data_IF_551460151285
#
_entry.id   IF_551460151285
#
_cell.length_a   1.000
_cell.length_b   1.000
_cell.length_c   1.000
_cell.angle_alpha   90.00
_cell.angle_beta   90.00
_cell.angle_gamma   90.00
#
_symmetry.space_group_name_H-M   'P 1'
#
loop_
_entity.id
_entity.type
_entity.pdbx_description
1 polymer ?
#
# COMPACT_ATOMS: atom_id res chain seq x y z
N UNK A 1 24.15 -2.15 3.08
CA UNK A 1 25.27 -3.38 3.48
C UNK A 1 24.89 -3.76 1.61
N UNK A 2 26.12 -4.25 1.01
CA UNK A 2 26.39 -4.31 -0.04
C UNK A 2 25.50 -5.84 -0.45
N UNK A 3 25.26 -6.17 -1.16
CA UNK A 3 24.13 -7.33 -1.62
C UNK A 3 24.64 -7.45 -3.03
N UNK A 4 25.04 -9.35 -3.20
CA UNK A 4 24.86 -9.63 -4.53
C UNK A 4 23.86 -10.44 -4.90
N UNK A 5 23.04 -10.59 -5.64
CA UNK A 5 22.21 -11.29 -6.47
C UNK A 5 22.66 -12.47 -7.30
N UNK A 6 21.50 -13.55 -7.09
CA UNK A 6 21.92 -14.80 -7.50
C UNK A 6 20.74 -15.42 -8.49
N UNK A 7 20.93 -16.19 -8.95
CA UNK A 7 19.39 -16.71 -9.50
C UNK A 7 19.33 -18.27 -9.85
N UNK A 8 18.26 -18.67 -9.49
CA UNK A 8 17.63 -20.64 -9.89
C UNK A 8 16.64 -20.23 -10.27
N UNK A 9 16.69 -21.25 -11.53
CA UNK A 9 15.76 -21.60 -12.54
C UNK A 9 15.08 -23.12 -11.59
N UNK A 10 14.09 -23.02 -11.56
CA UNK A 10 13.10 -23.91 -10.62
C UNK A 10 11.73 -24.44 -12.19
N UNK A 11 11.52 -25.54 -11.47
CA UNK A 11 10.16 -25.67 -12.23
C UNK A 11 9.03 -25.83 -11.25
N UNK A 12 7.79 -26.12 -11.56
CA UNK A 12 6.93 -26.34 -10.77
C UNK A 12 6.62 -26.83 -9.20
N UNK A 13 6.86 -28.11 -8.99
CA UNK A 13 7.20 -28.86 -7.86
C UNK A 13 8.75 -28.23 -7.05
N UNK A 14 9.48 -27.68 -7.52
CA UNK A 14 10.58 -26.75 -6.74
C UNK A 14 10.26 -25.97 -6.19
N UNK A 15 9.26 -25.04 -7.16
CA UNK A 15 8.82 -23.35 -6.77
C UNK A 15 7.52 -24.05 -5.46
N UNK A 16 7.05 -25.27 -5.35
CA UNK A 16 6.37 -25.44 -4.45
C UNK A 16 6.88 -25.95 -3.28
N UNK A 17 7.86 -26.30 -3.18
CA UNK A 17 8.63 -26.67 -1.97
C UNK A 17 9.08 -25.52 -1.50
N UNK A 18 9.74 -24.18 -2.37
CA UNK A 18 10.33 -23.08 -1.80
C UNK A 18 8.97 -22.17 -1.09
N UNK A 19 7.67 -22.66 -1.43
CA UNK A 19 6.83 -21.79 -1.43
C UNK A 19 6.30 -22.27 0.12
N UNK A 20 6.12 -23.55 0.30
CA UNK A 20 6.26 -24.11 1.74
C UNK A 20 7.14 -23.61 3.09
N UNK A 21 7.90 -23.04 2.08
CA UNK A 21 8.85 -22.47 3.12
C UNK A 21 8.61 -20.96 3.17
N UNK A 22 7.68 -20.51 2.90
CA UNK A 22 7.20 -18.72 2.98
C UNK A 22 8.79 -18.25 1.99
N UNK A 23 8.95 -18.89 0.77
CA UNK A 23 10.41 -17.91 0.33
C UNK A 23 11.36 -17.73 0.98
N UNK A 24 11.63 -17.68 2.04
CA UNK A 24 12.68 -18.02 3.46
C UNK A 24 13.63 -18.41 2.88
N UNK A 25 13.59 -19.55 2.53
CA UNK A 25 14.89 -19.96 2.75
C UNK A 25 14.44 -21.61 1.33
N UNK A 26 15.90 -22.35 0.71
CA UNK A 26 15.70 -23.24 -0.17
C UNK A 26 15.74 -24.69 1.20
N UNK A 27 14.67 -25.13 0.19
CA UNK A 27 14.61 -26.51 0.82
C UNK A 27 15.75 -28.05 0.67
N UNK A 28 15.90 -28.93 1.09
CA UNK A 28 16.76 -30.06 0.43
C UNK A 28 15.95 -30.67 -0.52
N UNK A 29 16.16 -30.67 -1.16
CA UNK A 29 14.93 -32.02 -2.83
C UNK A 29 15.95 -32.63 -2.91
N UNK A 30 15.52 -33.87 -3.24
CA UNK A 30 16.09 -35.02 -3.72
C UNK A 30 17.74 -35.58 -3.45
N UNK A 31 17.89 -34.74 -2.31
CA UNK A 31 19.85 -34.49 -1.67
C UNK A 31 20.51 -34.07 -2.70
N UNK A 32 19.88 -33.97 -3.92
CA UNK A 32 20.67 -32.61 -4.91
C UNK A 32 21.33 -31.54 -3.73
N UNK A 33 22.29 -31.02 -4.44
CA UNK A 33 23.01 -29.77 -4.10
C UNK A 33 22.21 -28.79 -4.94
N UNK A 34 22.01 -27.27 -4.28
CA UNK A 34 21.32 -26.29 -4.87
C UNK A 34 22.35 -25.62 -6.20
N UNK A 35 21.71 -25.02 -7.19
CA UNK A 35 22.41 -24.67 -7.73
C UNK A 35 21.88 -23.03 -8.47
N UNK A 36 23.09 -22.32 -8.06
CA UNK A 36 22.64 -20.77 -8.47
C UNK A 36 23.33 -20.24 -9.79
N UNK A 37 23.30 -19.00 -10.47
CA UNK A 37 23.74 -18.12 -11.58
C UNK A 37 23.86 -16.81 -10.94
N UNK A 38 25.09 -16.40 -10.92
CA UNK A 38 25.34 -14.77 -11.16
C UNK A 38 24.75 -14.13 -12.59
N UNK A 39 24.43 -14.79 -13.60
CA UNK A 39 23.92 -13.75 -14.31
C UNK A 39 22.35 -14.18 -14.51
N UNK A 40 21.30 -13.77 -14.63
CA UNK A 40 20.14 -13.63 -14.27
C UNK A 40 19.59 -14.00 -16.25
N UNK A 41 20.73 -14.03 -17.25
CA UNK A 41 20.66 -14.17 -18.41
C UNK A 41 20.53 -15.83 -18.81
N UNK A 42 21.42 -16.54 -17.91
CA UNK A 42 21.86 -17.55 -18.00
C UNK A 42 20.58 -18.96 -17.26
N UNK A 43 20.15 -17.96 -16.01
CA UNK A 43 19.11 -18.72 -15.54
C UNK A 43 17.68 -18.89 -16.30
N UNK A 44 17.44 -17.65 -16.81
CA UNK A 44 17.15 -17.48 -18.62
C UNK A 44 16.94 -18.28 -19.39
N UNK A 45 17.73 -18.75 -19.82
CA UNK A 45 18.34 -19.83 -21.30
C UNK A 45 17.92 -21.00 -20.45
N UNK A 46 18.51 -21.53 -19.00
CA UNK A 46 17.53 -22.77 -18.60
C UNK A 46 16.55 -23.15 -18.68
N UNK A 47 15.72 -21.84 -17.62
CA UNK A 47 14.24 -22.48 -17.34
C UNK A 47 13.69 -22.24 -18.85
N UNK A 48 14.04 -21.18 -20.07
CA UNK A 48 13.10 -21.69 -20.56
C UNK A 48 13.84 -22.79 -22.03
N UNK A 49 14.98 -23.38 -21.79
CA UNK A 49 15.16 -23.96 -23.13
C UNK A 49 15.17 -25.77 -22.40
N UNK A 50 15.21 -25.78 -21.48
CA UNK A 50 15.35 -26.83 -20.90
C UNK A 50 14.07 -27.33 -19.87
N UNK A 51 13.71 -26.27 -18.79
CA UNK A 51 12.53 -26.64 -17.99
C UNK A 51 10.78 -26.58 -19.20
N UNK A 52 10.90 -25.93 -19.82
CA UNK A 52 9.58 -25.59 -21.07
C UNK A 52 9.21 -27.18 -21.75
N UNK A 53 10.43 -28.16 -21.91
CA UNK A 53 10.26 -29.24 -22.38
C UNK A 53 10.73 -30.39 -21.63
N UNK A 54 10.43 -30.53 -20.24
CA UNK A 54 10.20 -31.12 -19.54
C UNK A 54 8.88 -31.36 -18.18
N UNK A 55 8.13 -32.76 -19.00
CA UNK A 55 7.16 -32.83 -18.38
C UNK A 55 6.95 -33.11 -16.53
N UNK A 56 8.19 -33.55 -16.22
CA UNK A 56 8.24 -33.52 -14.89
C UNK A 56 8.20 -32.51 -14.04
N UNK A 57 8.97 -31.08 -14.44
CA UNK A 57 9.04 -29.84 -14.48
C UNK A 57 7.19 -28.67 -14.70
N UNK A 58 6.13 -30.05 -15.19
CA UNK A 58 5.11 -29.12 -15.76
C UNK A 58 4.91 -28.51 -16.92
N UNK A 59 6.41 -28.55 -17.57
CA UNK A 59 6.85 -27.38 -18.90
C UNK A 59 6.77 -26.19 -18.38
N UNK A 60 6.80 -25.67 -17.26
CA UNK A 60 6.93 -24.60 -16.88
C UNK A 60 8.62 -24.06 -16.14
N UNK A 61 9.36 -23.26 -16.41
CA UNK A 61 10.85 -22.97 -15.84
C UNK A 61 10.50 -21.58 -15.14
N UNK A 62 10.45 -21.23 -13.62
CA UNK A 62 10.52 -20.30 -12.95
C UNK A 62 11.78 -20.07 -13.18
N UNK A 63 12.01 -18.35 -13.01
CA UNK A 63 13.55 -18.08 -12.68
C UNK A 63 13.55 -17.08 -10.95
N UNK A 64 14.38 -17.44 -9.91
CA UNK A 64 14.04 -17.06 -8.99
C UNK A 64 14.97 -16.40 -8.77
N UNK A 65 15.05 -15.52 -7.98
CA UNK A 65 16.52 -14.43 -7.46
C UNK A 65 16.70 -14.34 -6.18
N UNK A 66 17.50 -14.53 -5.78
CA UNK A 66 18.19 -14.11 -3.86
C UNK A 66 19.34 -13.06 -3.72
N UNK A 67 18.83 -12.83 -2.76
CA UNK A 67 20.18 -11.52 -2.09
C UNK A 67 21.18 -12.06 -1.17
N UNK A 68 22.12 -12.07 -1.01
CA UNK A 68 23.06 -11.75 -0.03
C UNK A 68 23.98 -10.76 0.15
N UNK A 69 24.60 -11.01 1.21
CA UNK A 69 25.75 -10.08 1.43
C UNK A 69 26.66 -10.21 0.78
N UNK A 70 27.59 -9.03 -0.04
CA UNK A 70 29.17 -9.30 -0.44
C UNK A 70 29.63 -9.98 0.27
N UNK A 71 30.25 -10.24 1.39
CA UNK A 71 30.69 -10.82 2.48
C UNK A 71 31.13 -12.20 2.46
N UNK A 72 29.27 -13.11 2.37
CA UNK A 72 29.44 -14.25 2.96
C UNK A 72 29.49 -14.54 1.27
N UNK A 73 28.87 -13.98 0.04
CA UNK A 73 29.61 -14.75 -1.28
C UNK A 73 31.16 -14.65 -1.43
N UNK A 74 31.48 -14.26 -0.67
CA UNK A 74 33.28 -14.29 -1.31
C UNK A 74 33.39 -15.73 0.04
N UNK A 75 33.24 -15.63 0.70
CA UNK A 75 33.16 -16.81 1.52
C UNK A 75 32.32 -18.04 0.90
N UNK A 76 31.80 -18.21 0.55
CA UNK A 76 30.98 -18.89 -0.49
C UNK A 76 32.02 -19.49 -1.61
N UNK A 77 32.31 -18.13 -2.29
CA UNK A 77 33.37 -18.54 -3.47
C UNK A 77 34.56 -19.13 -3.66
N UNK A 78 35.04 -18.79 -2.06
CA UNK A 78 36.74 -19.16 -1.91
C UNK A 78 36.39 -21.05 -1.57
N UNK A 79 35.30 -21.57 -0.79
CA UNK A 79 34.79 -22.66 -0.60
C UNK A 79 34.51 -23.85 -2.37
N UNK A 80 34.47 -23.00 -3.70
CA UNK A 80 34.20 -23.56 -4.73
C UNK A 80 34.69 -23.18 -5.75
N UNK A 81 36.24 -22.88 -6.26
CA UNK A 81 37.09 -22.47 -6.06
C UNK A 81 37.56 -24.14 -7.69
N UNK A 82 36.97 -24.94 -7.70
CA UNK A 82 36.58 -25.76 -8.91
C UNK A 82 35.92 -25.64 -10.03
N UNK A 83 35.01 -24.41 -10.03
CA UNK A 83 34.35 -24.33 -11.42
C UNK A 83 35.01 -23.49 -12.08
N UNK A 84 35.76 -23.90 -13.58
CA UNK A 84 35.62 -23.34 -14.74
C UNK A 84 34.57 -22.28 -15.10
N UNK A 85 33.75 -22.20 -14.84
CA UNK A 85 32.62 -21.94 -15.58
C UNK A 85 32.64 -20.63 -13.68
N UNK A 86 32.68 -19.75 -14.28
CA UNK A 86 32.86 -18.41 -13.27
C UNK A 86 31.22 -17.90 -12.71
N UNK A 87 30.40 -18.57 -13.45
CA UNK A 87 28.91 -17.81 -13.96
C UNK A 87 27.82 -19.10 -12.67
N UNK A 88 28.11 -20.39 -12.18
CA UNK A 88 27.60 -21.25 -11.62
C UNK A 88 28.12 -21.56 -10.63
N UNK A 89 27.21 -21.35 -9.22
CA UNK A 89 27.36 -21.54 -7.87
C UNK A 89 26.49 -23.04 -7.61
N UNK A 90 27.69 -24.05 -7.01
CA UNK A 90 27.23 -25.22 -6.04
C UNK A 90 26.78 -25.20 -4.56
N UNK A 91 25.60 -25.04 -4.55
CA UNK A 91 25.89 -25.01 -3.07
C UNK A 91 25.57 -26.77 -2.07
N UNK A 92 26.35 -27.31 -1.29
CA UNK A 92 26.88 -28.46 -1.27
C UNK A 92 25.32 -28.59 -0.01
N UNK A 93 24.87 -29.77 0.20
CA UNK A 93 23.89 -30.32 1.01
C UNK A 93 24.16 -29.51 2.65
N UNK A 94 25.93 -30.05 2.92
CA UNK A 94 26.10 -29.36 3.86
C UNK A 94 26.23 -27.82 4.36
N UNK A 95 25.99 -27.57 3.33
CA UNK A 95 26.46 -25.90 3.21
C UNK A 95 25.32 -25.01 3.33
N UNK A 96 23.95 -25.99 2.68
CA UNK A 96 22.68 -25.65 2.71
C UNK A 96 21.59 -24.87 3.53
N UNK A 97 22.04 -25.14 4.70
CA UNK A 97 21.92 -24.36 5.86
C UNK A 97 22.42 -22.95 6.49
N UNK A 98 23.80 -23.20 6.20
CA UNK A 98 24.44 -21.75 6.04
C UNK A 98 24.40 -20.98 5.37
N UNK A 99 23.59 -21.02 4.24
CA UNK A 99 23.37 -20.04 2.74
C UNK A 99 22.13 -19.71 2.81
N UNK A 100 20.97 -20.95 3.58
CA UNK A 100 20.20 -20.23 4.09
C UNK A 100 19.67 -19.24 5.13
N UNK A 101 21.46 -18.64 5.92
CA UNK A 101 21.14 -18.25 7.11
C UNK A 101 21.37 -16.94 6.56
N UNK A 102 22.32 -16.68 5.46
CA UNK A 102 23.02 -15.36 5.31
C UNK A 102 22.08 -14.89 3.96
N UNK A 103 20.47 -15.79 3.68
CA UNK A 103 19.40 -14.98 2.83
C UNK A 103 19.34 -13.60 3.60
N UNK A 104 18.96 -12.36 2.66
CA UNK A 104 18.71 -10.98 3.48
C UNK A 104 17.82 -10.36 2.85
N UNK A 105 16.58 -11.21 2.19
CA UNK A 105 15.17 -10.99 1.69
C UNK A 105 14.53 -12.14 1.42
N UNK A 106 13.47 -12.23 0.83
CA UNK A 106 13.10 -13.39 0.33
C UNK A 106 13.48 -13.64 -0.94
N UNK A 107 13.59 -15.34 -1.12
CA UNK A 107 13.58 -15.57 -2.23
C UNK A 107 12.56 -14.78 -3.55
N UNK A 108 12.86 -14.82 -4.35
CA UNK A 108 11.51 -13.75 -5.45
C UNK A 108 11.63 -14.21 -6.61
N UNK A 109 10.40 -14.32 -6.96
CA UNK A 109 10.04 -14.86 -8.55
C UNK A 109 10.48 -13.77 -9.48
N UNK A 110 10.94 -13.41 -10.32
CA UNK A 110 11.57 -12.91 -11.22
C UNK A 110 11.28 -13.17 -12.54
N UNK A 111 10.75 -14.10 -13.55
CA UNK A 111 10.22 -14.36 -14.60
C UNK A 111 9.79 -15.77 -14.87
N UNK A 112 9.03 -16.35 -15.78
CA UNK A 112 8.18 -17.73 -15.86
C UNK A 112 8.49 -17.95 -17.28
N UNK A 113 8.82 -18.82 -17.94
CA UNK A 113 8.62 -19.67 -18.91
C UNK A 113 7.57 -20.79 -19.20
N UNK A 114 6.65 -20.41 -20.36
CA UNK A 114 6.10 -21.39 -20.28
C UNK A 114 5.88 -22.20 -21.84
N UNK A 115 5.62 -23.69 -21.35
CA UNK A 115 6.19 -24.53 -22.60
C UNK A 115 4.73 -24.60 -23.16
N UNK A 116 5.23 -25.22 -24.64
CA UNK A 116 3.86 -25.37 -25.73
C UNK A 116 2.70 -26.11 -25.43
N UNK A 117 3.33 -27.51 -24.43
CA UNK A 117 2.75 -28.74 -24.06
C UNK A 117 2.29 -28.20 -22.38
N UNK A 118 2.13 -27.15 -22.12
CA UNK A 118 1.81 -26.62 -20.75
C UNK A 118 -0.14 -26.76 -20.67
N UNK A 119 -0.65 -26.73 -19.56
CA UNK A 119 -1.89 -26.89 -19.90
C UNK A 119 -3.35 -26.52 -18.97
N UNK A 120 -1.92 -27.13 -17.61
CA UNK A 120 -2.43 -26.18 -16.47
C UNK A 120 -1.74 -26.53 -15.13
N UNK A 121 -1.47 -25.95 -14.17
CA UNK A 121 -0.60 -25.85 -12.82
C UNK A 121 -0.87 -27.56 -12.28
N UNK A 122 -0.26 -28.09 -12.34
CA UNK A 122 -0.30 -29.47 -11.63
C UNK A 122 -0.78 -29.41 -9.62
N UNK A 123 -0.19 -28.05 -9.19
CA UNK A 123 -0.41 -28.05 -8.04
C UNK A 123 -1.61 -26.48 -7.76
N UNK A 124 -2.60 -26.60 -7.36
CA UNK A 124 -3.52 -25.09 -6.98
C UNK A 124 -2.61 -24.14 -6.70
N UNK A 125 -1.98 -24.33 -5.63
CA UNK A 125 -1.26 -23.79 -4.76
C UNK A 125 -0.23 -22.55 -5.15
N UNK A 126 0.37 -22.89 -6.70
CA UNK A 126 1.10 -21.81 -7.50
C UNK A 126 0.58 -20.55 -7.19
N UNK A 127 -1.40 -20.54 -7.86
CA UNK A 127 -1.44 -19.12 -7.97
C UNK A 127 -1.84 -19.01 -6.76
N UNK A 128 -2.06 -19.38 -5.48
CA UNK A 128 -2.57 -18.88 -3.88
C UNK A 128 -0.63 -18.44 -3.69
N UNK A 129 0.34 -18.76 -4.00
CA UNK A 129 1.54 -18.48 -3.61
C UNK A 129 1.85 -17.07 -4.32
N UNK A 130 1.61 -16.92 -5.72
CA UNK A 130 1.80 -15.82 -6.42
C UNK A 130 0.87 -14.93 -5.66
N UNK A 131 -0.68 -14.79 -5.51
CA UNK A 131 -1.15 -13.93 -4.91
C UNK A 131 -1.22 -13.69 -3.26
N UNK A 132 -0.31 -14.78 -2.67
CA UNK A 132 0.26 -14.08 -1.58
C UNK A 132 1.94 -13.33 -1.85
N UNK A 133 2.35 -13.42 -2.65
CA UNK A 133 3.57 -12.56 -2.72
C UNK A 133 3.58 -11.40 -3.51
N UNK A 134 2.35 -11.07 -4.16
CA UNK A 134 1.80 -9.90 -4.56
C UNK A 134 1.42 -8.76 -3.65
N UNK A 135 0.52 -9.62 -2.42
CA UNK A 135 0.01 -9.05 -1.78
C UNK A 135 0.82 -8.68 -0.44
N UNK A 136 2.30 -9.11 -0.17
CA UNK A 136 3.33 -9.13 0.74
C UNK A 136 4.12 -8.06 -0.40
N UNK A 137 4.35 -8.02 -1.57
CA UNK A 137 5.28 -6.93 -2.14
C UNK A 137 4.36 -5.16 -1.99
N UNK A 138 2.81 -5.47 -2.38
CA UNK A 138 1.82 -4.49 -2.85
C UNK A 138 2.51 -3.87 -1.41
N UNK A 139 1.77 -4.40 -0.55
CA UNK A 139 1.66 -4.30 1.63
C UNK A 139 3.20 -3.38 1.83
N UNK A 140 4.30 -4.17 1.25
CA UNK A 140 5.83 -4.04 1.62
C UNK A 140 6.25 -2.58 0.97
N UNK A 141 5.57 -2.12 -0.27
CA UNK A 141 5.81 -0.75 -0.90
C UNK A 141 4.28 0.63 -0.44
N UNK A 142 3.53 -0.56 -0.24
CA UNK A 142 2.28 1.06 0.59
C UNK A 142 2.64 1.47 1.83
N UNK A 143 3.09 0.59 2.66
CA UNK A 143 3.98 1.10 4.19
C UNK A 143 5.00 1.79 4.01
N UNK A 144 5.79 1.47 3.11
CA UNK A 144 7.02 2.12 2.59
C UNK A 144 6.62 3.93 1.85
N UNK A 145 5.87 3.77 1.37
CA UNK A 145 5.30 5.04 0.67
C UNK A 145 4.12 5.61 1.91
N UNK A 146 3.65 5.00 2.79
CA UNK A 146 2.65 5.74 3.97
C UNK A 146 3.61 5.72 5.02
N UNK A 147 4.93 5.66 5.29
CA UNK A 147 5.93 6.18 6.11
C UNK A 147 6.85 6.96 5.88
N UNK A 148 7.24 8.12 6.53
CA UNK A 148 8.43 8.71 6.44
C UNK A 148 9.77 7.96 6.82
N UNK A 149 9.40 6.59 7.94
CA UNK A 149 10.47 5.76 8.11
C UNK A 149 10.56 4.52 6.83
N UNK A 150 11.58 4.52 6.55
CA UNK A 150 11.58 4.48 4.99
C UNK A 150 12.76 2.96 5.32
N UNK A 151 12.50 2.62 6.56
CA UNK A 151 13.17 1.34 6.74
C UNK A 151 11.98 0.08 6.21
N UNK A 152 12.95 -0.78 5.34
CA UNK A 152 12.08 -2.13 4.54
C UNK A 152 11.95 -2.99 5.63
N UNK A 153 10.29 -3.33 5.68
CA UNK A 153 9.60 -4.14 6.52
C UNK A 153 10.35 -5.43 6.31
N UNK A 154 11.18 -5.78 7.46
CA UNK A 154 11.91 -7.52 7.38
C UNK A 154 11.00 -8.20 6.86
N UNK A 155 11.42 -9.57 6.75
CA UNK A 155 10.47 -10.68 6.00
C UNK A 155 9.07 -10.89 7.33
N UNK A 156 9.73 -11.21 8.18
CA UNK A 156 8.85 -11.34 9.79
C UNK A 156 8.18 -10.85 10.17
N UNK A 157 7.77 -9.30 9.27
CA UNK A 157 6.84 -8.47 10.04
C UNK A 157 5.64 -8.87 9.90
N UNK A 158 5.12 -9.73 9.18
CA UNK A 158 3.76 -10.12 9.49
C UNK A 158 3.67 -11.49 9.78
N UNK A 159 4.73 -12.37 10.81
CA UNK A 159 4.98 -13.42 11.05
C UNK A 159 4.16 -13.26 12.59
N UNK A 160 3.96 -12.24 13.28
CA UNK A 160 4.24 -11.20 14.30
C UNK A 160 2.40 -12.12 14.79
N UNK A 161 1.59 -12.78 14.76
CA UNK A 161 0.31 -13.25 15.67
C UNK A 161 -0.06 -12.25 15.83
N UNK A 162 -1.58 -11.36 15.34
CA UNK A 162 -2.38 -10.83 15.77
C UNK A 162 -3.17 -11.95 16.55
N UNK A 163 -2.76 -12.24 18.23
CA UNK A 163 -3.20 -12.72 19.10
C UNK A 163 -4.26 -11.99 19.27
N UNK A 164 -5.82 -11.84 18.55
CA UNK A 164 -6.73 -11.39 19.25
C UNK A 164 -7.74 -12.14 20.04
N UNK A 165 -7.16 -12.30 21.20
CA UNK A 165 -8.05 -12.99 22.24
C UNK A 165 -9.04 -11.96 22.00
N UNK A 166 -10.61 -12.44 21.82
CA UNK A 166 -11.86 -11.47 21.92
C UNK A 166 -12.02 -11.55 23.36
N UNK A 167 -11.38 -10.13 23.97
CA UNK A 167 -11.87 -10.08 24.87
C UNK A 167 -13.46 -9.48 25.20
N UNK A 168 -14.66 -10.49 25.82
CA UNK A 168 -15.64 -9.98 25.90
C UNK A 168 -15.68 -8.63 26.91
N UNK A 169 -15.99 -6.97 26.79
CA UNK A 169 -16.27 -6.13 27.41
C UNK A 169 -17.44 -6.14 28.36
N UNK A 170 -17.72 -5.86 29.60
CA UNK A 170 -18.69 -5.64 30.42
C UNK A 170 -19.29 -3.98 30.16
N UNK A 171 -20.48 -4.92 29.80
CA UNK A 171 -21.38 -3.27 29.65
C UNK A 171 -21.48 -2.28 30.51
N UNK A 172 -20.97 -2.33 32.12
CA UNK A 172 -21.09 -1.30 32.86
C UNK A 172 -19.57 -0.38 32.32
N UNK A 173 -18.45 -1.50 32.01
CA UNK A 173 -16.95 -0.79 31.40
C UNK A 173 -17.14 0.17 30.23
N UNK A 174 -18.13 -0.43 29.73
CA UNK A 174 -18.93 0.47 28.21
C UNK A 174 -19.21 1.30 28.32
N UNK A 175 -21.01 1.71 29.34
CA UNK A 175 -20.82 2.95 29.61
C UNK A 175 -20.31 3.97 31.00
N UNK A 176 -19.56 3.50 31.86
CA UNK A 176 -18.63 4.25 32.54
C UNK A 176 -17.32 4.85 31.53
N UNK A 177 -17.04 4.05 30.66
CA UNK A 177 -16.15 4.48 29.40
C UNK A 177 -16.71 5.96 28.52
N UNK A 178 -17.89 5.57 28.47
CA UNK A 178 -18.81 6.77 27.65
C UNK A 178 -18.68 8.02 28.53
N UNK A 179 -18.83 7.88 29.59
CA UNK A 179 -19.30 8.96 30.67
C UNK A 179 -18.00 10.10 30.57
N UNK A 180 -16.82 9.10 30.76
CA UNK A 180 -15.94 9.73 30.75
C UNK A 180 -14.70 10.35 29.46
N UNK A 181 -15.99 9.88 28.28
CA UNK A 181 -15.20 10.20 27.33
C UNK A 181 -16.31 11.83 26.85
N UNK A 182 -17.66 11.72 27.30
CA UNK A 182 -18.58 12.65 27.23
C UNK A 182 -17.76 14.13 28.47
N UNK A 183 -17.19 14.06 29.47
CA UNK A 183 -16.60 14.56 30.18
C UNK A 183 -15.31 15.17 29.59
N UNK A 184 -14.70 14.35 28.76
CA UNK A 184 -13.57 14.77 28.23
C UNK A 184 -13.91 16.31 27.12
N UNK A 185 -14.89 15.75 26.50
CA UNK A 185 -15.21 16.83 25.01
C UNK A 185 -16.20 17.59 25.47
N UNK A 186 -16.63 17.81 26.50
CA UNK A 186 -17.99 18.78 26.41
C UNK A 186 -17.86 19.96 26.32
N UNK A 187 -16.28 20.71 26.40
CA UNK A 187 -15.87 22.01 26.08
C UNK A 187 -15.62 22.48 24.69
N UNK A 188 -15.57 21.61 24.25
CA UNK A 188 -15.15 21.63 22.68
C UNK A 188 -16.01 22.17 21.84
N UNK A 189 -15.58 22.87 21.32
CA UNK A 189 -17.14 23.49 20.10
C UNK A 189 -16.52 23.97 19.00
N UNK A 190 -15.25 23.58 18.24
CA UNK A 190 -14.37 23.97 17.04
C UNK A 190 -13.64 22.14 16.41
N UNK A 191 -13.35 22.01 15.54
CA UNK A 191 -12.00 21.28 15.29
C UNK A 191 -10.79 21.67 15.77
N UNK A 192 -10.69 23.03 15.65
CA UNK A 192 -9.25 23.70 16.06
C UNK A 192 -9.17 22.95 17.50
N UNK A 193 -9.87 23.03 18.36
CA UNK A 193 -10.33 23.06 19.48
C UNK A 193 -9.94 21.71 19.77
N UNK A 194 -10.91 20.37 19.19
CA UNK A 194 -10.55 19.07 19.04
C UNK A 194 -9.35 18.28 18.85
N UNK A 195 -8.30 19.49 18.02
CA UNK A 195 -7.08 19.03 17.73
C UNK A 195 -6.04 19.62 18.72
N UNK A 196 -6.30 20.81 18.97
CA UNK A 196 -5.50 20.97 20.45
C UNK A 196 -6.03 20.49 21.49
N UNK A 197 -6.91 19.68 21.96
CA UNK A 197 -7.19 18.67 23.06
C UNK A 197 -6.25 17.00 22.43
N UNK A 198 -6.17 16.76 21.38
CA UNK A 198 -5.48 15.38 21.14
C UNK A 198 -4.15 15.31 21.15
N UNK A 199 -3.65 16.80 20.71
CA UNK A 199 -2.19 17.04 21.23
C UNK A 199 -1.36 17.30 22.69
N UNK A 200 -2.69 18.16 23.36
CA UNK A 200 -1.59 18.33 24.20
C UNK A 200 -2.30 17.59 25.47
N UNK A 201 -3.31 16.46 25.49
CA UNK A 201 -4.09 15.90 26.61
C UNK A 201 -4.40 14.71 26.32
N UNK A 202 -4.34 14.08 24.73
CA UNK A 202 -5.20 12.82 24.80
C UNK A 202 -3.83 12.24 24.17
N UNK A 203 -3.01 12.12 23.60
CA UNK A 203 -1.82 11.30 22.56
C UNK A 203 -0.64 11.62 23.34
N UNK A 204 -0.08 10.55 23.43
CA UNK A 204 1.61 10.38 23.66
C UNK A 204 2.39 10.86 22.94
N UNK A 205 3.63 11.31 23.38
CA UNK A 205 4.38 11.74 21.91
C UNK A 205 5.15 10.55 21.04
N UNK A 206 4.75 9.72 21.53
CA UNK A 206 5.18 8.25 20.62
C UNK A 206 3.68 8.20 19.31
N UNK A 207 2.70 8.33 20.14
CA UNK A 207 1.63 8.88 19.31
C UNK A 207 1.44 9.46 18.65
N UNK A 208 1.30 10.68 18.77
CA UNK A 208 1.93 12.03 18.22
C UNK A 208 2.92 11.90 16.56
N UNK A 209 4.14 10.74 17.61
CA UNK A 209 5.45 10.81 16.19
C UNK A 209 5.26 9.49 15.14
N UNK A 210 4.23 8.54 15.69
CA UNK A 210 3.20 7.51 14.64
C UNK A 210 2.82 8.69 13.89
N UNK A 211 1.58 9.62 13.70
CA UNK A 211 0.99 10.18 13.14
C UNK A 211 1.62 11.41 12.39
N UNK A 212 3.05 11.89 12.76
CA UNK A 212 3.79 12.92 12.29
C UNK A 212 4.72 11.99 10.92
N UNK A 213 4.92 10.29 11.63
CA UNK A 213 5.46 9.87 10.15
C UNK A 213 4.64 9.52 9.04
N UNK A 214 3.43 9.80 9.21
CA UNK A 214 2.60 9.63 8.17
C UNK A 214 2.68 10.73 6.63
N UNK A 215 3.11 9.68 5.63
CA UNK A 215 3.40 10.85 4.46
C UNK A 215 1.80 11.52 3.79
N UNK A 216 1.81 12.32 2.88
CA UNK A 216 0.93 12.39 2.22
C UNK A 216 -0.05 11.28 1.33
N UNK A 217 0.91 10.46 1.02
CA UNK A 217 0.48 9.15 0.17
C UNK A 217 -0.76 8.71 1.05
N UNK A 218 -0.38 8.32 2.71
CA UNK A 218 -1.53 7.48 3.89
C UNK A 218 -2.43 8.13 3.60
N UNK A 219 -2.47 9.50 3.20
CA UNK A 219 -3.64 10.57 3.17
C UNK A 219 -4.78 10.27 2.33
N UNK A 220 -3.95 10.15 0.90
CA UNK A 220 -4.78 9.98 -0.35
C UNK A 220 -5.48 8.60 -0.17
N UNK A 221 -4.54 7.80 -0.31
CA UNK A 221 -4.29 6.28 -0.39
C UNK A 221 -4.88 5.02 0.36
N UNK A 222 -5.07 5.57 1.70
CA UNK A 222 -5.31 4.63 2.86
C UNK A 222 -6.34 5.24 3.57
N UNK A 223 -7.44 5.26 2.83
CA UNK A 223 -8.38 4.75 3.14
C UNK A 223 -9.12 4.07 4.11
N UNK A 224 -8.21 3.00 4.50
CA UNK A 224 -9.09 1.64 5.74
C UNK A 224 -8.71 2.10 7.17
N UNK A 225 -8.06 3.55 7.90
CA UNK A 225 -8.37 3.72 8.66
C UNK A 225 -10.03 4.00 9.54
N UNK A 226 -10.58 3.86 8.78
CA UNK A 226 -12.37 3.41 9.55
C UNK A 226 -12.01 2.82 10.73
N UNK A 227 -11.33 1.87 10.85
CA UNK A 227 -11.46 0.93 11.75
C UNK A 227 -9.61 1.45 12.66
N UNK A 228 -9.79 1.81 13.65
CA UNK A 228 -8.64 2.68 14.07
C UNK A 228 -9.12 3.66 14.74
N UNK A 229 -8.18 4.93 14.59
CA UNK A 229 -7.87 6.49 15.34
C UNK A 229 -9.49 7.12 14.61
N UNK A 230 -9.67 6.31 13.36
CA UNK A 230 -11.03 7.36 13.06
C UNK A 230 -12.46 6.91 13.56
N UNK A 231 -12.31 5.44 14.47
CA UNK A 231 -13.25 5.14 14.94
C UNK A 231 -13.27 5.61 16.71
N UNK A 232 -12.27 6.28 17.02
CA UNK A 232 -11.45 6.92 18.08
C UNK A 232 -12.18 7.97 18.06
N UNK A 233 -11.59 8.63 17.25
CA UNK A 233 -12.42 10.26 16.77
C UNK A 233 -14.15 10.38 17.00
N UNK A 234 -14.54 9.61 16.28
CA UNK A 234 -16.09 9.18 16.23
C UNK A 234 -16.55 9.42 17.08
N UNK A 235 -15.71 7.90 18.12
CA UNK A 235 -16.43 7.82 19.63
C UNK A 235 -16.08 8.92 20.69
N UNK A 236 -15.03 9.43 20.81
CA UNK A 236 -14.41 10.34 21.29
C UNK A 236 -15.31 11.84 21.13
N UNK A 237 -15.53 12.26 19.59
CA UNK A 237 -16.04 13.43 19.44
C UNK A 237 -17.24 13.50 19.16
N UNK A 238 -17.99 12.43 18.40
CA UNK A 238 -19.56 12.95 17.32
C UNK A 238 -20.53 11.84 18.30
N UNK A 239 -20.06 10.92 18.87
CA UNK A 239 -20.42 10.03 19.69
C UNK A 239 -20.92 11.06 20.91
N UNK A 240 -20.17 11.14 21.82
CA UNK A 240 -19.86 12.00 23.12
C UNK A 240 -20.24 12.93 23.06
N UNK A 241 -19.99 14.07 21.98
CA UNK A 241 -20.15 15.20 22.12
C UNK A 241 -21.28 15.62 21.52
N UNK A 242 -22.52 16.26 21.68
CA UNK A 242 -23.78 16.84 21.83
C UNK A 242 -23.80 18.38 21.33
N UNK A 243 -22.96 18.91 21.44
CA UNK A 243 -22.23 20.37 21.44
C UNK A 243 -22.86 20.72 19.54
N UNK A 244 -23.88 21.32 19.64
CA UNK A 244 -23.86 21.73 17.44
C UNK A 244 -23.65 22.66 17.57
N UNK A 245 -22.34 23.52 18.33
CA UNK A 245 -21.12 24.58 17.80
C UNK A 245 -20.58 23.37 16.92
N UNK A 246 -20.12 22.21 17.74
CA UNK A 246 -18.95 21.70 17.15
C UNK A 246 -19.46 20.79 15.36
N UNK A 247 -20.72 20.24 16.10
CA UNK A 247 -21.10 20.36 14.25
C UNK A 247 -21.15 21.09 12.82
N UNK A 248 -21.55 22.37 13.74
CA UNK A 248 -21.51 23.49 13.03
C UNK A 248 -19.99 23.15 12.09
N UNK A 249 -19.06 23.52 13.14
CA UNK A 249 -17.88 23.60 12.97
C UNK A 249 -17.06 22.45 12.01
N UNK A 250 -17.90 21.56 12.08
CA UNK A 250 -17.15 19.97 11.45
C UNK A 250 -17.47 20.41 9.73
N UNK A 251 -18.95 21.14 9.46
CA UNK A 251 -19.43 21.17 8.46
C UNK A 251 -18.58 22.14 7.85
N UNK A 252 -18.60 23.45 8.33
CA UNK A 252 -17.63 24.29 8.06
C UNK A 252 -16.36 24.07 7.48
N UNK A 253 -15.78 23.12 7.68
CA UNK A 253 -14.18 22.34 7.40
C UNK A 253 -14.43 21.19 6.55
N UNK A 254 -16.17 20.58 6.19
CA UNK A 254 -15.99 19.98 4.87
C UNK A 254 -15.99 19.87 3.79
N UNK A 255 -16.32 21.91 3.32
CA UNK A 255 -16.64 22.17 2.75
C UNK A 255 -14.95 22.51 1.87
N UNK A 256 -13.63 22.19 2.98
CA UNK A 256 -12.48 22.51 2.63
C UNK A 256 -11.43 21.27 2.45
N UNK A 257 -12.24 20.16 3.09
CA UNK A 257 -11.59 18.87 3.45
C UNK A 257 -11.46 17.80 2.52
N UNK A 258 -10.02 17.38 2.45
CA UNK A 258 -9.97 16.16 1.28
C UNK A 258 -10.85 14.73 1.41
N UNK A 259 -10.50 14.32 2.68
CA UNK A 259 -10.72 12.83 3.01
C UNK A 259 -12.54 13.02 3.00
N UNK A 260 -12.91 11.64 2.67
CA UNK A 260 -14.21 11.28 3.06
C UNK A 260 -14.36 11.06 4.27
N UNK A 261 -14.68 12.25 4.66
CA UNK A 261 -14.79 12.72 6.27
C UNK A 261 -15.18 11.60 7.50
N UNK A 262 -15.09 10.48 7.21
CA UNK A 262 -15.66 9.43 7.82
C UNK A 262 -17.39 9.67 7.77
N UNK A 263 -17.88 9.11 8.52
CA UNK A 263 -19.30 8.75 8.25
C UNK A 263 -19.97 10.42 9.19
N UNK A 264 -19.36 10.88 9.99
CA UNK A 264 -19.49 11.96 10.48
C UNK A 264 -18.71 13.18 10.88
N UNK A 265 -17.32 13.16 10.15
CA UNK A 265 -16.25 14.50 10.44
C UNK A 265 -15.33 13.93 10.71
N UNK A 266 -14.72 12.63 11.35
CA UNK A 266 -13.46 12.39 11.99
C UNK A 266 -12.17 11.85 10.83
N UNK A 267 -12.69 11.59 9.92
CA UNK A 267 -11.42 12.55 8.53
C UNK A 267 -11.01 13.70 8.47
N UNK A 268 -11.86 14.67 8.67
CA UNK A 268 -11.45 15.96 8.94
C UNK A 268 -10.28 16.08 10.14
N UNK A 269 -11.18 15.39 11.08
CA UNK A 269 -9.78 15.61 12.79
C UNK A 269 -8.38 15.34 12.35
N UNK A 270 -8.73 13.89 11.94
CA UNK A 270 -7.83 12.94 11.13
C UNK A 270 -6.78 13.71 10.68
N UNK A 271 -6.79 14.71 9.00
CA UNK A 271 -6.39 15.63 8.44
C UNK A 271 -5.88 16.69 8.86
N UNK A 272 -6.27 17.20 9.93
CA UNK A 272 -6.29 18.76 10.37
C UNK A 272 -5.06 18.44 11.76
N UNK A 273 -4.86 17.36 12.28
CA UNK A 273 -4.25 16.92 12.75
C UNK A 273 -3.16 16.58 12.73
N UNK A 274 -2.92 16.00 11.42
CA UNK A 274 -1.70 15.52 10.46
C UNK A 274 -1.35 16.89 10.06
N UNK A 275 -1.98 17.84 9.39
CA UNK A 275 -1.31 19.14 8.83
C UNK A 275 -0.98 19.64 9.87
N UNK A 276 -1.28 20.03 11.15
CA UNK A 276 -1.01 21.09 12.19
C UNK A 276 0.47 20.23 13.04
N UNK A 277 0.83 19.07 12.49
CA UNK A 277 1.80 18.30 13.51
C UNK A 277 2.66 18.39 12.40
N UNK A 278 2.49 18.41 11.01
CA UNK A 278 3.74 18.45 10.09
C UNK A 278 3.69 19.90 9.56
N UNK A 279 3.33 21.03 9.97
CA UNK A 279 3.00 22.30 9.88
C UNK A 279 2.88 22.56 8.32
N UNK A 280 1.96 21.94 7.57
CA UNK A 280 1.81 21.67 6.22
C UNK A 280 0.76 23.04 6.39
N UNK A 281 1.52 24.00 5.98
CA UNK A 281 0.10 25.93 5.63
C UNK A 281 -0.30 25.15 4.23
N UNK A 282 -1.29 26.11 3.57
CA UNK A 282 -1.91 26.92 2.70
C UNK A 282 -0.65 27.54 2.08
N UNK A 283 0.46 26.98 1.29
CA UNK A 283 1.54 27.96 0.62
C UNK A 283 1.14 27.66 -0.93
N UNK A 284 0.29 27.10 -1.66
CA UNK A 284 0.13 27.33 -2.85
C UNK A 284 -1.57 27.59 -3.37
N UNK A 285 -1.63 28.61 -4.54
CA UNK A 285 -2.93 29.14 -4.85
C UNK A 285 -3.00 28.36 -6.26
N UNK A 286 -2.20 27.90 -6.58
CA UNK A 286 -2.14 27.79 -7.57
C UNK A 286 -3.51 27.07 -8.52
N UNK A 287 -4.49 25.91 -7.22
CA UNK A 287 -5.81 25.74 -7.62
C UNK A 287 -6.78 26.56 -7.16
N UNK A 288 -6.54 27.38 -6.09
CA UNK A 288 -7.49 27.86 -5.39
C UNK A 288 -8.70 27.96 -6.37
N UNK A 289 -8.59 28.97 -7.45
CA UNK A 289 -9.77 29.62 -8.24
C UNK A 289 -10.48 27.77 -8.85
N UNK A 290 -10.23 27.06 -8.99
CA UNK A 290 -10.25 25.79 -9.79
C UNK A 290 -10.95 25.05 -8.25
N UNK A 291 -10.59 25.07 -7.16
CA UNK A 291 -11.21 24.47 -6.00
C UNK A 291 -12.17 25.12 -5.84
N UNK A 292 -12.47 26.14 -6.02
CA UNK A 292 -13.36 26.93 -5.35
C UNK A 292 -14.82 27.00 -6.41
N UNK A 293 -14.02 27.29 -7.88
CA UNK A 293 -15.28 26.56 -8.39
C UNK A 293 -16.02 25.62 -8.77
N UNK A 294 -15.38 24.05 -8.43
CA UNK A 294 -15.62 23.29 -8.07
C UNK A 294 -16.79 22.96 -6.87
N UNK A 295 -16.14 23.68 -5.71
CA UNK A 295 -17.19 24.02 -4.38
C UNK A 295 -18.29 24.82 -4.79
N UNK A 296 -18.47 25.77 -5.17
CA UNK A 296 -19.47 26.34 -6.00
C UNK A 296 -20.03 25.40 -6.52
N UNK A 297 -19.97 24.56 -7.81
CA UNK A 297 -20.44 24.12 -8.77
C UNK A 297 -21.52 22.33 -7.87
N UNK A 298 -20.87 21.94 -7.12
CA UNK A 298 -21.63 21.03 -5.82
C UNK A 298 -22.20 21.47 -5.17
N UNK A 299 -21.89 23.08 -4.31
CA UNK A 299 -22.93 23.51 -3.65
C UNK A 299 -24.39 23.62 -4.62
N UNK A 300 -23.89 24.41 -6.02
CA UNK A 300 -25.16 24.36 -6.30
C UNK A 300 -26.35 23.08 -6.79
N UNK A 301 -25.22 22.28 -6.81
CA UNK A 301 -25.79 20.78 -7.08
C UNK A 301 -26.65 20.28 -5.76
N UNK A 302 -25.90 20.38 -4.66
CA UNK A 302 -26.78 20.20 -3.41
C UNK A 302 -28.53 21.34 -3.42
N UNK A 303 -27.90 22.22 -3.20
CA UNK A 303 -29.22 23.29 -3.14
C UNK A 303 -30.56 22.92 -4.39
N UNK A 304 -29.66 22.90 -5.08
CA UNK A 304 -31.03 22.04 -6.08
C UNK A 304 -31.37 20.91 -6.32
N UNK A 305 -30.71 20.28 -5.75
CA UNK A 305 -31.33 18.58 -5.37
C UNK A 305 -32.33 19.10 -4.35
N UNK A 306 -32.38 19.28 -3.33
CA UNK A 306 -32.77 19.32 -1.86
C UNK A 306 -33.96 20.17 -2.56
N UNK A 307 -34.24 21.22 -3.32
CA UNK A 307 -35.45 22.13 -3.70
C UNK A 307 -35.89 21.45 -4.73
N UNK A 308 -35.17 20.44 -5.45
CA UNK A 308 -36.09 19.83 -6.14
C UNK A 308 -37.07 18.91 -5.27
N UNK A 309 -36.52 17.87 -4.28
CA UNK A 309 -37.26 17.19 -3.65
C UNK A 309 -37.97 17.86 -2.37
N UNK A 310 -37.88 19.12 -2.20
CA UNK A 310 -38.90 19.74 -1.07
C UNK A 310 -38.19 19.51 0.38
N UNK A 311 -37.25 19.50 0.13
CA UNK A 311 -36.48 18.82 1.80
C UNK A 311 -35.41 20.27 2.38
N UNK A 312 -35.03 20.43 3.55
CA UNK A 312 -33.64 21.17 4.25
C UNK A 312 -33.08 20.57 4.14
N UNK A 313 -31.60 21.22 3.45
CA UNK A 313 -30.42 20.73 3.67
C UNK A 313 -30.26 19.88 5.17
N UNK A 314 -29.69 18.65 5.42
CA UNK A 314 -28.70 18.21 6.56
C UNK A 314 -30.94 17.45 7.49
N UNK A 315 -31.79 17.46 6.79
CA UNK A 315 -32.78 16.55 7.43
C UNK A 315 -33.12 15.05 6.55
N UNK A 316 -32.33 14.23 5.95
CA UNK A 316 -32.48 12.88 5.57
C UNK A 316 -31.63 11.84 6.82
N UNK A 317 -32.52 11.69 6.54
CA UNK A 317 -32.50 10.24 7.68
C UNK A 317 -30.83 9.23 6.79
N UNK A 318 -30.18 8.87 7.78
CA UNK A 318 -28.97 7.94 6.86
C UNK A 318 -29.36 6.90 5.95
N UNK A 319 -30.47 6.27 6.76
CA UNK A 319 -31.11 5.05 5.66
C UNK A 319 -32.49 5.24 4.50
N UNK A 320 -32.46 6.38 4.38
CA UNK A 320 -33.39 6.91 3.40
C UNK A 320 -33.17 6.62 1.82
N UNK A 321 -34.01 6.11 0.96
CA UNK A 321 -33.56 5.72 -0.66
C UNK A 321 -33.41 6.94 -1.47
N UNK A 322 -33.71 8.27 -0.80
CA UNK A 322 -33.25 9.35 -1.10
C UNK A 322 -31.34 9.42 -1.20
N UNK A 323 -31.12 8.68 -0.25
CA UNK A 323 -29.73 8.89 0.04
C UNK A 323 -28.82 8.64 -1.50
N UNK A 324 -29.15 6.96 -1.91
CA UNK A 324 -28.77 6.36 -3.15
C UNK A 324 -29.12 7.07 -4.18
N UNK A 325 -30.10 7.51 -4.74
CA UNK A 325 -30.69 8.81 -5.65
C UNK A 325 -28.96 9.82 -5.85
N UNK A 326 -29.46 10.71 -4.51
CA UNK A 326 -28.61 11.86 -4.25
C UNK A 326 -26.81 11.27 -4.41
N UNK A 327 -26.30 10.43 -4.21
CA UNK A 327 -25.49 10.06 -4.27
C UNK A 327 -25.03 9.45 -6.09
N UNK A 328 -26.27 8.64 -6.74
CA UNK A 328 -26.31 8.44 -7.64
C UNK A 328 -25.93 9.85 -8.76
N UNK A 329 -26.62 10.85 -8.00
CA UNK A 329 -26.53 11.79 -8.74
C UNK A 329 -25.49 12.74 -9.05
N UNK A 330 -24.35 13.08 -7.73
CA UNK A 330 -23.18 13.32 -7.21
C UNK A 330 -22.86 12.50 -7.87
N UNK A 331 -22.50 11.29 -8.01
CA UNK A 331 -21.45 10.75 -8.91
C UNK A 331 -21.56 10.61 -10.55
N UNK A 332 -22.35 10.58 -10.99
CA UNK A 332 -23.06 11.20 -12.17
C UNK A 332 -22.52 12.56 -12.71
N UNK A 333 -22.37 13.53 -11.61
CA UNK A 333 -21.85 14.94 -11.71
C UNK A 333 -20.19 15.03 -11.53
N UNK A 334 -19.56 13.89 -10.65
CA UNK A 334 -18.34 13.37 -10.85
C UNK A 334 -17.62 12.76 -11.84
N UNK A 335 -18.38 12.01 -12.50
CA UNK A 335 -17.69 11.59 -13.38
C UNK A 335 -17.97 12.22 -14.65
N UNK A 336 -18.68 12.74 -15.34
CA UNK A 336 -19.04 13.61 -16.47
C UNK A 336 -18.42 15.12 -16.38
N UNK A 337 -18.08 15.38 -15.01
CA UNK A 337 -16.72 16.64 -15.04
C UNK A 337 -15.42 15.99 -14.80
N UNK A 338 -15.36 14.65 -14.73
CA UNK A 338 -14.05 14.16 -14.03
C UNK A 338 -13.60 15.00 -13.10
N UNK A 339 -14.37 15.40 -11.97
CA UNK A 339 -14.24 16.27 -10.59
C UNK A 339 -13.97 15.29 -9.61
N UNK A 340 -14.56 14.24 -9.24
CA UNK A 340 -14.75 13.50 -7.60
C UNK A 340 -12.95 13.46 -7.08
N UNK A 341 -12.67 12.45 -8.20
CA UNK A 341 -10.86 12.50 -7.27
C UNK A 341 -9.67 13.05 -7.79
N UNK A 342 -10.27 13.89 -8.64
CA UNK A 342 -9.33 15.48 -9.28
C UNK A 342 -9.53 16.91 -7.84
N UNK A 343 -10.48 16.79 -7.54
CA UNK A 343 -11.07 18.28 -6.63
C UNK A 343 -10.01 17.81 -5.35
N UNK A 344 -10.65 16.85 -5.16
CA UNK A 344 -9.77 16.10 -3.40
C UNK A 344 -8.14 16.28 -3.52
N UNK A 345 -7.99 15.14 -4.74
CA UNK A 345 -6.48 14.81 -4.99
C UNK A 345 -5.95 16.35 -4.97
N UNK A 346 -6.36 17.49 -6.08
CA UNK A 346 -5.75 18.88 -6.05
C UNK A 346 -5.93 19.44 -4.77
N UNK A 347 -6.39 19.65 -4.11
CA UNK A 347 -6.66 20.39 -2.34
C UNK A 347 -6.03 19.52 -1.51
N UNK A 348 -5.28 18.48 -1.45
CA UNK A 348 -4.05 17.84 -1.00
C UNK A 348 -3.02 18.66 -1.30
N UNK A 349 -2.50 18.06 -2.99
CA UNK A 349 -1.75 18.66 -3.54
C UNK A 349 -1.26 19.86 -3.21
N UNK A 350 -2.05 21.10 -3.38
CA UNK A 350 -2.09 22.38 -2.45
C UNK A 350 -1.57 22.88 -1.74
N UNK A 351 -1.86 21.71 -0.21
CA UNK A 351 -1.11 21.68 0.70
C UNK A 351 -0.13 21.18 0.93
N UNK A 352 0.41 20.30 0.41
CA UNK A 352 1.63 19.34 0.64
C UNK A 352 2.83 19.38 -0.68
N UNK A 353 2.59 20.29 -1.65
CA UNK A 353 3.42 20.29 -2.32
C UNK A 353 3.57 21.46 -3.38
N UNK A 354 4.91 21.63 -3.83
CA UNK A 354 5.58 22.84 -4.91
C UNK A 354 4.68 22.69 -5.73
N UNK A 355 4.76 24.02 -6.82
CA UNK A 355 4.02 24.08 -7.98
C UNK A 355 4.47 23.30 -9.26
N UNK A 356 5.99 22.55 -9.07
CA UNK A 356 6.89 22.10 -9.60
C UNK A 356 6.51 20.23 -9.70
N UNK A 357 6.23 19.60 -8.07
CA UNK A 357 6.02 18.44 -7.90
C UNK A 357 4.45 18.24 -8.48
N UNK A 358 3.49 19.25 -7.88
CA UNK A 358 2.01 19.22 -9.11
C UNK A 358 1.96 19.04 -10.15
N UNK A 359 3.16 19.77 -10.60
CA UNK A 359 3.10 19.72 -12.35
C UNK A 359 3.47 18.35 -12.58
N UNK A 360 4.72 17.91 -12.07
CA UNK A 360 5.36 16.33 -12.07
C UNK A 360 4.18 15.19 -12.19
N UNK A 361 3.20 15.63 -11.06
CA UNK A 361 2.17 14.75 -10.45
C UNK A 361 1.52 14.52 -11.82
N UNK A 362 0.63 15.71 -11.94
CA UNK A 362 -0.17 15.77 -13.60
C UNK A 362 0.34 15.36 -14.57
N UNK A 363 1.68 15.46 -15.07
CA UNK A 363 2.05 14.95 -16.17
C UNK A 363 1.81 13.45 -15.79
N UNK A 364 2.24 12.82 -14.71
CA UNK A 364 2.38 11.91 -14.68
C UNK A 364 0.51 11.36 -15.11
N UNK A 365 -0.37 11.61 -14.58
CA UNK A 365 -1.62 11.42 -14.51
C UNK A 365 -2.33 11.59 -15.90
N UNK A 366 -2.12 12.35 -16.98
CA UNK A 366 -1.83 12.35 -18.51
C UNK A 366 -1.36 10.78 -18.68
N UNK A 367 -0.22 10.82 -18.86
CA UNK A 367 0.39 9.48 -19.24
C UNK A 367 -0.29 8.37 -18.49
N UNK A 368 -0.73 8.23 -17.23
CA UNK A 368 -1.66 6.79 -16.53
C UNK A 368 -2.94 6.48 -17.82
N UNK A 369 -3.37 8.07 -18.36
CA UNK A 369 -4.73 7.99 -19.12
C UNK A 369 -4.39 7.48 -20.62
N UNK A 370 -3.14 7.90 -21.08
CA UNK A 370 -2.93 7.59 -22.59
C UNK A 370 -2.33 6.57 -22.79
N UNK A 371 -1.61 6.09 -21.82
CA UNK A 371 -0.75 4.87 -22.36
C UNK A 371 -0.56 3.65 -21.29
N UNK A 372 -1.26 2.62 -21.79
CA UNK A 372 -1.90 1.51 -21.54
C UNK A 372 -0.38 0.13 -20.78
N UNK A 373 0.62 0.67 -22.01
CA UNK A 373 1.73 -0.46 -21.74
C UNK A 373 2.96 -0.22 -20.54
N UNK A 374 2.75 1.18 -20.41
CA UNK A 374 3.55 1.85 -18.59
C UNK A 374 2.56 2.00 -17.71
N UNK A 375 1.17 1.93 -17.76
CA UNK A 375 0.84 2.46 -16.65
C UNK A 375 0.75 2.64 -15.27
N UNK A 376 1.22 1.18 -14.85
CA UNK A 376 1.70 0.53 -13.38
C UNK A 376 3.11 1.69 -12.54
N UNK A 377 4.13 1.54 -13.55
CA UNK A 377 4.95 2.44 -13.47
C UNK A 377 5.02 3.62 -13.45
N UNK A 378 3.90 4.79 -14.24
CA UNK A 378 3.79 6.45 -14.01
C UNK A 378 2.79 5.95 -12.40
N UNK A 379 1.88 5.25 -12.27
CA UNK A 379 1.28 5.42 -11.30
C UNK A 379 1.99 4.93 -9.55
N UNK A 380 3.28 4.55 -9.98
CA UNK A 380 4.01 4.21 -8.56
C UNK A 380 5.22 5.11 -8.66
N UNK A 381 4.87 5.82 -9.60
CA UNK A 381 5.95 7.63 -9.34
C UNK A 381 5.26 8.21 -9.18
N UNK A 382 3.82 8.24 -9.58
CA UNK A 382 2.92 9.78 -8.68
C UNK A 382 2.59 8.91 -7.17
N UNK A 383 2.50 7.98 -6.73
CA UNK A 383 2.58 7.36 -5.50
C UNK A 383 3.76 7.40 -4.93
N UNK A 384 5.17 7.99 -5.21
CA UNK A 384 6.52 8.30 -4.72
C UNK A 384 6.22 9.86 -4.87
N UNK A 385 5.67 10.47 -5.78
CA UNK A 385 5.84 12.12 -5.63
C UNK A 385 4.86 11.96 -4.07
N UNK A 386 3.78 11.79 -4.06
CA UNK A 386 2.80 11.95 -2.99
C UNK A 386 3.36 11.05 -1.30
N UNK A 387 4.27 10.44 -1.59
CA UNK A 387 4.92 10.08 -0.66
C UNK A 387 6.12 10.59 0.14
N UNK A 388 6.54 11.98 -0.56
CA UNK A 388 8.04 12.69 -0.45
C UNK A 388 9.00 11.40 -0.86
N UNK A 389 9.32 10.94 -1.79
CA UNK A 389 10.32 9.51 -1.37
C UNK A 389 11.80 10.28 -1.93
N UNK A 390 12.35 10.85 -1.02
CA UNK A 390 13.49 11.41 -1.19
C UNK A 390 15.02 10.91 -2.05
N UNK A 391 15.54 11.35 -2.55
CA UNK A 391 16.45 10.81 -3.57
C UNK A 391 17.25 9.85 -2.89
N UNK A 392 18.09 9.49 -1.72
CA UNK A 392 19.12 8.75 -1.08
C UNK A 392 17.67 7.60 -0.70
N UNK A 393 16.64 7.15 -0.71
CA UNK A 393 15.80 6.32 -0.53
C UNK A 393 14.96 5.64 -2.13
N UNK A 394 15.25 6.26 -3.27
CA UNK A 394 14.71 6.33 -4.50
C UNK A 394 15.34 5.04 -4.98
N UNK A 395 16.27 4.32 -4.60
CA UNK A 395 17.06 2.88 -4.88
C UNK A 395 16.06 1.70 -4.51
N UNK A 396 16.04 2.07 -2.68
CA UNK A 396 14.94 1.29 -2.32
C UNK A 396 13.53 1.08 -2.77
N UNK A 397 13.25 2.12 -2.98
CA UNK A 397 11.69 2.12 -3.86
C UNK A 397 11.49 1.76 -4.69
N UNK A 398 12.66 1.82 -5.94
CA UNK A 398 12.65 0.90 -7.39
C UNK A 398 13.16 -0.37 -7.16
N UNK A 399 13.46 -1.32 -6.34
CA UNK A 399 13.56 -2.23 -5.57
C UNK A 399 12.42 -3.06 -5.45
N UNK A 400 11.62 -2.62 -4.71
CA UNK A 400 10.22 -2.60 -3.95
C UNK A 400 9.10 -2.86 -5.40
N UNK A 401 9.22 -1.41 -5.43
CA UNK A 401 8.16 -1.29 -7.27
C UNK A 401 8.79 -2.14 -8.39
N UNK A 402 9.84 -2.82 -8.41
CA UNK A 402 10.35 -3.38 -9.34
C UNK A 402 9.99 -5.12 -8.93
N UNK A 403 9.95 -5.67 -8.02
CA UNK A 403 9.49 -6.67 -7.07
C UNK A 403 7.85 -7.23 -7.57
N UNK A 404 7.40 -6.21 -7.34
CA UNK A 404 6.10 -5.65 -7.46
C UNK A 404 5.55 -6.20 -9.02
N UNK A 405 6.01 -5.19 -9.55
CA UNK A 405 5.50 -5.66 -11.11
C UNK A 405 6.57 -7.29 -11.70
N UNK A 406 7.75 -7.80 -11.32
CA UNK A 406 7.78 -8.94 -11.91
C UNK A 406 6.68 -9.80 -11.38
N UNK A 407 6.05 -9.50 -10.48
CA UNK A 407 5.14 -11.10 -9.89
C UNK A 407 3.79 -10.94 -10.38
N UNK A 408 3.48 -9.70 -10.85
CA UNK A 408 2.22 -9.07 -11.42
C UNK A 408 2.51 -9.57 -12.99
N UNK A 409 3.94 -9.18 -13.81
CA UNK A 409 4.36 -9.82 -14.63
C UNK A 409 4.06 -11.53 -15.23
N UNK A 410 4.35 -12.19 -14.17
CA UNK A 410 4.69 -14.01 -13.72
C UNK A 410 3.27 -13.88 -13.64
N UNK A 411 2.22 -13.52 -12.96
CA UNK A 411 1.16 -14.10 -12.53
C UNK A 411 0.34 -13.87 -14.01
N UNK A 412 0.00 -12.62 -14.34
CA UNK A 412 -0.55 -12.54 -16.01
C UNK A 412 -0.07 -13.64 -16.94
N UNK A 413 1.21 -13.28 -17.12
CA UNK A 413 2.13 -14.99 -18.27
C UNK A 413 1.26 -16.06 -17.48
N UNK A 414 1.08 -16.73 -16.60
CA UNK A 414 0.21 -17.81 -16.34
C UNK A 414 -1.29 -17.70 -16.35
N UNK A 415 -1.83 -16.50 -16.09
CA UNK A 415 -2.97 -16.78 -16.21
C UNK A 415 -3.65 -16.67 -18.02
N UNK A 416 -2.93 -16.37 -18.43
CA UNK A 416 -2.97 -15.74 -20.00
C UNK A 416 -2.89 -17.29 -21.10
N UNK A 417 -2.21 -18.11 -20.44
CA UNK A 417 -1.99 -19.82 -20.90
C UNK A 417 -3.01 -20.57 -20.13
N UNK A 418 -4.06 -20.27 -19.32
CA UNK A 418 -4.77 -20.97 -19.05
C UNK A 418 -5.88 -21.28 -19.28
N UNK A 419 -6.09 -20.71 -21.03
CA UNK A 419 -8.00 -20.77 -21.59
C UNK A 419 -7.76 -22.15 -22.29
#
# INVERSE_FOLDING_TARGET
MKTITLYNPVGEIELCEIAKKEFKLFPTLLDLPLTLYASIKEAKEIAEKLYTKDEIKNFLGFVLEVDITEEDFFKLSVQNSNNEDNWKYTVTLENLEFFNAIITDKIRIVDVFIGTNFKKNKNDLVEDYLYFEEEFHQMRIDIFLSSTNREIIPLDFFDCSLDNEGVELDKNEILHSQEIMMQKVKNINTIDEAIDYLIEKEFTEEQLNSIKAKTPFAQIYESSDHFGINMYYRNLFFYSNNNQKFKESVQAYGNISFSRGGELGEGYIADLLWRKLNYCQIENLMFLDEIQKIENEIQTFYDDYYKEKGKVRGEIDPFDALNDEFFKGLNEMYDKKNLGSLHGRKMLLTFNFSEEEIKKYLELEIKIKENSQNKMDYIYEQKAILAKVEPQNYDTFKKLKNNLLKIEEVTNKLQQCQV
#
